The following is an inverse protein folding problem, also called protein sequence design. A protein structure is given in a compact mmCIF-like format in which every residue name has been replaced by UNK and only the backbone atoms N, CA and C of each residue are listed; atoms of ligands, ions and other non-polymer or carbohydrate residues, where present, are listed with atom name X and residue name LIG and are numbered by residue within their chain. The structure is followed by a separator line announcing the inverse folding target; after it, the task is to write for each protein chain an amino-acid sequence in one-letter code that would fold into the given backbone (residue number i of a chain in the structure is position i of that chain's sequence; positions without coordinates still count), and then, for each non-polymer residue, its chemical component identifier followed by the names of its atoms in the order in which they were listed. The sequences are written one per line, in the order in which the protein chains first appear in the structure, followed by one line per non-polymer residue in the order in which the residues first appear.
data_IF_141093041289
#
_entry.id   IF_141093041289
#
_cell.length_a   1.000
_cell.length_b   1.000
_cell.length_c   1.000
_cell.angle_alpha   90.00
_cell.angle_beta   90.00
_cell.angle_gamma   90.00
#
_symmetry.space_group_name_H-M   'P 1'
#
loop_
_entity.id
_entity.type
_entity.pdbx_description
1 polymer ?
#
# COMPACT_ATOMS: atom_id res chain seq x y z
N UNK A 1 9.13 -20.23 5.80
CA UNK A 1 8.04 -19.15 5.89
C UNK A 1 8.14 -19.84 7.70
N UNK A 2 7.62 -18.56 8.51
CA UNK A 2 7.40 -18.54 9.82
C UNK A 2 5.87 -17.94 10.14
N UNK A 3 5.44 -18.42 11.34
CA UNK A 3 4.25 -17.91 11.52
C UNK A 3 4.55 -16.77 12.65
N UNK A 4 3.68 -15.70 12.90
CA UNK A 4 3.97 -14.35 13.85
C UNK A 4 2.99 -14.52 15.11
N UNK A 5 3.62 -14.36 16.20
CA UNK A 5 2.86 -14.41 17.59
C UNK A 5 1.57 -13.47 17.29
N UNK A 6 0.59 -14.04 17.81
CA UNK A 6 -1.23 -13.58 18.10
C UNK A 6 -0.75 -12.09 18.44
N UNK A 7 0.14 -11.43 19.08
CA UNK A 7 0.28 -10.08 19.28
C UNK A 7 0.12 -8.95 18.37
N UNK A 8 0.23 -9.39 17.17
CA UNK A 8 0.43 -8.36 15.90
C UNK A 8 -1.33 -8.02 15.88
N UNK A 9 -2.04 -9.07 16.22
CA UNK A 9 -3.56 -8.60 16.33
C UNK A 9 -3.92 -7.84 17.12
N UNK A 10 -3.93 -7.53 18.37
CA UNK A 10 -3.76 -6.61 19.00
C UNK A 10 -3.19 -5.21 18.98
N UNK A 11 -2.75 -5.09 18.24
CA UNK A 11 -2.12 -3.82 18.13
C UNK A 11 -2.75 -2.79 16.76
N UNK A 12 -2.93 -1.91 17.13
CA UNK A 12 -3.39 -0.82 16.04
C UNK A 12 -2.53 -0.41 14.67
N UNK A 13 -3.52 -0.86 13.60
CA UNK A 13 -2.86 -1.24 12.35
C UNK A 13 -2.40 -2.54 12.33
N UNK A 14 -2.51 -3.82 13.28
CA UNK A 14 -1.58 -4.69 12.70
C UNK A 14 -0.73 -4.76 12.15
N UNK A 15 0.31 -4.57 11.97
CA UNK A 15 1.29 -4.38 11.36
C UNK A 15 3.00 -4.97 11.94
N UNK A 16 3.08 -5.93 10.81
CA UNK A 16 4.02 -7.13 11.28
C UNK A 16 5.36 -6.47 11.87
N UNK A 17 5.95 -6.58 12.68
CA UNK A 17 7.66 -6.17 13.36
C UNK A 17 8.19 -7.41 13.30
N UNK A 18 9.90 -7.08 13.94
CA UNK A 18 10.41 -7.77 13.89
C UNK A 18 10.32 -8.99 15.41
N UNK A 19 10.23 -8.30 16.37
CA UNK A 19 9.57 -8.95 17.89
C UNK A 19 8.53 -9.69 17.31
N UNK A 20 7.43 -9.65 16.57
CA UNK A 20 6.57 -10.85 16.03
C UNK A 20 6.86 -12.15 15.71
N UNK A 21 8.27 -12.06 15.33
CA UNK A 21 8.96 -13.38 15.48
C UNK A 21 9.75 -13.94 16.33
N UNK A 22 9.77 -12.99 17.74
CA UNK A 22 10.54 -13.69 18.99
C UNK A 22 10.56 -15.20 19.31
N UNK A 23 9.00 -15.88 19.24
CA UNK A 23 8.60 -16.98 19.22
C UNK A 23 9.14 -18.06 18.14
N UNK A 24 10.14 -17.36 17.08
CA UNK A 24 10.41 -18.31 16.15
C UNK A 24 12.10 -18.94 16.88
N UNK A 25 12.21 -18.26 17.62
CA UNK A 25 13.66 -18.64 18.27
C UNK A 25 14.78 -17.76 17.02
N UNK A 26 15.88 -18.57 16.69
CA UNK A 26 16.96 -17.86 16.06
C UNK A 26 16.89 -17.42 14.70
N UNK A 27 15.20 -18.10 14.32
CA UNK A 27 15.23 -16.26 12.58
C UNK A 27 14.90 -15.46 12.77
N UNK A 28 14.75 -14.53 14.06
CA UNK A 28 14.89 -13.36 14.13
C UNK A 28 16.16 -12.72 14.04
N UNK A 29 17.23 -13.74 14.45
CA UNK A 29 18.65 -13.03 14.94
C UNK A 29 19.94 -13.81 13.44
N UNK A 30 19.30 -15.25 12.91
CA UNK A 30 19.75 -15.66 11.82
C UNK A 30 19.66 -15.01 10.60
N UNK A 31 18.58 -14.71 9.97
CA UNK A 31 17.99 -14.47 8.71
C UNK A 31 18.62 -13.37 8.40
N UNK A 32 19.50 -13.37 7.07
CA UNK A 32 20.14 -12.19 6.57
C UNK A 32 18.91 -11.09 6.36
N UNK A 33 18.02 -11.69 5.45
CA UNK A 33 16.53 -10.84 4.83
C UNK A 33 15.33 -11.55 5.95
N UNK A 34 14.75 -10.20 6.45
CA UNK A 34 13.34 -10.52 6.57
C UNK A 34 11.93 -9.90 5.78
N UNK A 35 11.24 -10.69 5.65
CA UNK A 35 9.97 -10.13 4.39
C UNK A 35 9.09 -10.69 5.20
N UNK A 36 7.48 -9.10 5.63
CA UNK A 36 6.60 -9.86 5.92
C UNK A 36 5.69 -9.32 4.88
N UNK A 37 4.55 -9.69 4.71
CA UNK A 37 3.71 -9.76 4.01
C UNK A 37 2.69 -9.28 5.25
N UNK A 38 1.49 -8.38 4.54
CA UNK A 38 0.49 -7.66 5.42
C UNK A 38 -0.76 -6.77 4.51
N UNK A 39 -1.98 -7.30 4.70
CA UNK A 39 -2.80 -6.74 3.44
C UNK A 39 -3.94 -5.62 4.60
N UNK A 40 -4.05 -5.01 4.46
CA UNK A 40 -4.83 -3.58 4.93
C UNK A 40 -6.01 -4.36 5.08
N UNK A 41 -6.70 -4.49 4.07
CA UNK A 41 -7.86 -4.61 3.69
C UNK A 41 -8.25 -5.67 3.96
N UNK A 42 -7.66 -6.80 4.74
CA UNK A 42 -8.19 -7.78 5.53
C UNK A 42 -8.48 -7.56 6.99
N UNK A 43 -8.07 -6.32 7.28
CA UNK A 43 -8.46 -5.96 8.62
C UNK A 43 -9.39 -4.56 8.77
N UNK A 44 -9.93 -4.16 7.58
CA UNK A 44 -10.84 -3.49 7.73
C UNK A 44 -9.82 -1.75 7.15
N UNK A 45 -8.65 -1.85 7.00
CA UNK A 45 -8.23 -0.05 6.82
C UNK A 45 -8.45 -0.08 5.11
N UNK A 46 -8.72 1.69 4.76
CA UNK A 46 -8.88 1.43 3.33
C UNK A 46 -7.54 1.91 2.95
N UNK A 47 -6.35 2.24 3.37
CA UNK A 47 -5.40 2.97 2.82
C UNK A 47 -3.92 2.66 3.64
N UNK A 48 -3.41 1.95 2.92
CA UNK A 48 -1.86 1.50 2.74
C UNK A 48 -1.38 2.46 3.92
N UNK A 49 0.05 1.86 4.15
CA UNK A 49 1.04 2.63 4.83
C UNK A 49 1.44 4.50 4.79
N UNK A 50 1.03 4.79 3.35
CA UNK A 50 1.47 5.92 2.97
C UNK A 50 -0.10 6.93 3.58
N UNK A 51 -1.41 6.20 3.84
CA UNK A 51 -2.44 6.67 3.89
C UNK A 51 -2.97 7.38 2.64
N UNK A 52 -2.32 7.16 1.55
CA UNK A 52 -3.02 7.64 -0.05
C UNK A 52 -3.07 6.74 -0.62
N UNK A 53 -2.28 5.59 -1.24
CA UNK A 53 -2.66 4.06 -2.11
C UNK A 53 -3.86 3.71 -1.33
N UNK A 54 -4.80 3.22 -2.41
CA UNK A 54 -5.73 2.75 -1.94
C UNK A 54 -5.33 0.91 -0.84
N UNK A 55 -6.25 0.14 -0.16
CA UNK A 55 -6.07 -0.82 0.26
C UNK A 55 -6.63 -2.42 -0.85
N UNK A 56 -7.31 -1.43 -1.41
CA UNK A 56 -8.42 -2.75 -1.88
C UNK A 56 -6.98 -3.41 -3.31
N UNK A 57 -7.26 -4.63 -2.93
CA UNK A 57 -6.41 -5.69 -3.84
C UNK A 57 -4.90 -5.52 -3.73
N UNK A 58 -4.87 -5.16 -3.05
CA UNK A 58 -3.05 -4.72 -2.37
C UNK A 58 -2.34 -5.00 -1.39
N UNK A 59 -1.52 -5.43 -1.64
CA UNK A 59 -0.94 -5.96 -0.12
C UNK A 59 0.80 -5.25 -0.23
N UNK A 60 1.39 -5.05 1.15
CA UNK A 60 2.49 -4.80 1.58
C UNK A 60 3.29 -5.18 1.75
N UNK A 61 4.63 -5.27 1.45
CA UNK A 61 6.08 -6.16 1.29
C UNK A 61 7.00 -4.97 2.22
N UNK A 62 7.07 -5.53 3.32
CA UNK A 62 7.77 -4.68 4.32
C UNK A 62 9.15 -5.72 4.86
N UNK A 63 10.26 -5.14 4.36
CA UNK A 63 11.56 -5.34 4.87
C UNK A 63 11.83 -4.96 6.24
N UNK A 64 11.14 -5.85 6.61
CA UNK A 64 11.68 -5.62 8.83
C UNK A 64 13.49 -5.97 9.26
N UNK A 65 13.99 -6.95 8.27
CA UNK A 65 15.60 -7.31 7.97
C UNK A 65 16.08 -7.32 6.74
N UNK A 66 17.38 -6.36 6.87
CA UNK A 66 18.26 -6.68 5.89
C UNK A 66 19.25 -6.69 6.03
N UNK A 67 20.73 -7.64 6.35
CA UNK A 67 22.16 -7.26 6.94
C UNK A 67 22.68 -6.47 6.13
N UNK A 68 22.68 -6.56 4.62
CA UNK A 68 23.47 -5.97 3.81
C UNK A 68 22.81 -4.70 2.79
N UNK A 69 21.76 -4.26 3.28
CA UNK A 69 20.86 -3.00 2.74
C UNK A 69 19.73 -2.42 3.51
N UNK A 70 19.39 -1.34 3.19
CA UNK A 70 18.27 -0.79 3.68
C UNK A 70 17.05 -1.58 4.30
N UNK A 71 16.57 -1.40 5.82
CA UNK A 71 15.78 -1.74 6.49
C UNK A 71 14.32 -0.84 6.56
N UNK A 72 13.42 -1.21 6.85
CA UNK A 72 11.61 -0.46 7.15
C UNK A 72 11.50 0.13 6.11
N UNK A 73 11.75 -0.08 4.68
CA UNK A 73 11.26 -0.28 3.40
C UNK A 73 10.24 -0.68 3.29
N UNK A 74 9.16 -0.19 2.56
CA UNK A 74 7.74 -1.21 2.23
C UNK A 74 7.58 -1.13 0.86
N UNK A 75 7.34 -2.17 -0.07
CA UNK A 75 6.94 -2.13 -1.03
C UNK A 75 5.44 -3.11 -1.21
N UNK A 76 4.84 -1.89 -2.30
CA UNK A 76 3.40 -2.46 -2.45
C UNK A 76 3.97 -3.24 -3.89
N UNK A 77 2.51 -4.33 -3.39
CA UNK A 77 2.51 -5.08 -4.63
C UNK A 77 0.43 -5.35 -5.06
N UNK A 78 0.05 -5.49 -6.17
CA UNK A 78 -0.76 -6.13 -6.34
C UNK A 78 -1.05 -7.49 -5.75
N UNK A 79 -2.29 -8.16 -5.32
CA UNK A 79 -3.19 -9.15 -4.61
C UNK A 79 -4.27 -9.65 -5.51
N UNK A 80 -4.18 -10.68 -6.75
CA UNK A 80 -5.08 -11.25 -7.09
C UNK A 80 -5.65 -12.24 -6.36
N UNK A 81 -7.14 -12.04 -5.69
CA UNK A 81 -7.63 -13.06 -4.30
C UNK A 81 -7.92 -13.97 -5.45
N UNK A 82 -8.50 -14.42 -6.83
CA UNK A 82 -8.92 -15.24 -7.52
C UNK A 82 -7.55 -16.39 -7.26
N UNK A 83 -6.41 -16.23 -7.13
CA UNK A 83 -5.82 -16.88 -7.53
C UNK A 83 -4.49 -16.77 -6.48
N UNK A 84 -4.72 -16.29 -5.07
CA UNK A 84 -4.20 -15.34 -3.86
C UNK A 84 -2.57 -15.38 -4.60
N UNK A 85 -2.30 -14.94 -5.55
CA UNK A 85 -1.04 -14.33 -6.37
C UNK A 85 -0.62 -12.99 -6.33
N UNK A 86 0.65 -12.84 -5.89
CA UNK A 86 1.04 -10.97 -5.66
C UNK A 86 1.67 -11.26 -6.71
N UNK A 87 1.38 -9.73 -7.44
CA UNK A 87 2.14 -9.43 -8.71
C UNK A 87 2.84 -7.90 -8.33
N UNK A 88 4.05 -7.25 -9.16
CA UNK A 88 4.37 -6.16 -9.33
C UNK A 88 3.04 -5.22 -9.40
N UNK A 89 3.21 -4.19 -8.44
CA UNK A 89 2.08 -3.18 -8.34
C UNK A 89 2.23 -2.05 -9.52
N UNK A 90 1.69 -2.05 -10.48
CA UNK A 90 1.88 -0.82 -11.38
C UNK A 90 1.38 0.30 -11.20
N UNK A 91 1.94 1.44 -11.65
CA UNK A 91 1.20 2.50 -11.22
C UNK A 91 0.53 2.67 -12.27
N UNK A 92 -0.94 2.80 -12.01
CA UNK A 92 -2.00 3.43 -12.64
C UNK A 92 -2.06 4.61 -12.55
N UNK A 93 -1.59 5.32 -13.31
CA UNK A 93 -2.08 7.28 -13.60
C UNK A 93 -3.31 7.06 -13.78
N UNK A 94 -3.77 7.75 -12.61
CA UNK A 94 -5.37 8.15 -12.59
C UNK A 94 -5.46 9.30 -13.47
N UNK A 95 -6.21 9.04 -14.76
CA UNK A 95 -5.99 10.01 -15.71
C UNK A 95 -6.82 11.00 -14.94
N UNK A 96 -6.31 12.46 -14.50
CA UNK A 96 -7.23 13.33 -13.26
C UNK A 96 -8.49 13.50 -15.02
N UNK A 97 -9.70 13.60 -14.66
CA UNK A 97 -10.68 13.96 -15.51
C UNK A 97 -10.52 14.82 -16.50
N UNK A 98 -10.31 14.95 -17.53
CA UNK A 98 -10.00 16.33 -18.39
C UNK A 98 -10.51 17.43 -17.74
N UNK A 99 -10.32 18.71 -17.44
CA UNK A 99 -10.89 19.39 -16.42
C UNK A 99 -12.09 19.90 -17.69
N UNK A 100 -13.03 20.45 -16.72
CA UNK A 100 -14.21 20.33 -17.48
C UNK A 100 -14.21 21.86 -18.86
N UNK A 101 -15.15 21.36 -19.74
CA UNK A 101 -14.48 22.61 -20.58
C UNK A 101 -14.85 23.65 -20.78
N UNK A 102 -14.19 24.34 -20.72
CA UNK A 102 -14.35 26.22 -20.13
C UNK A 102 -15.53 25.94 -20.87
N UNK A 103 -16.83 26.90 -20.83
CA UNK A 103 -18.13 27.14 -21.30
C UNK A 103 -17.93 28.23 -21.69
N UNK A 104 -17.71 28.26 -23.26
CA UNK A 104 -17.09 29.38 -23.97
C UNK A 104 -18.84 30.43 -23.81
N UNK A 105 -18.27 31.50 -22.89
CA UNK A 105 -19.08 32.48 -22.97
C UNK A 105 -19.19 33.06 -23.84
N UNK A 106 -20.78 32.68 -24.35
CA UNK A 106 -20.96 33.62 -25.61
C UNK A 106 -20.35 34.94 -26.02
N UNK A 107 -19.88 35.20 -26.61
CA UNK A 107 -19.43 36.80 -27.02
C UNK A 107 -20.32 38.01 -26.70
N UNK A 108 -20.07 38.79 -26.12
CA UNK A 108 -21.32 39.69 -25.65
C UNK A 108 -21.59 40.44 -27.06
N UNK A 109 -23.37 40.19 -27.27
CA UNK A 109 -24.19 40.88 -28.03
C UNK A 109 -23.56 42.18 -28.39
N UNK A 110 -22.55 43.24 -28.81
CA UNK A 110 -22.62 44.21 -28.94
C UNK A 110 -24.04 44.68 -29.31
N UNK A 111 -24.69 45.92 -28.60
CA UNK A 111 -25.80 46.41 -28.67
C UNK A 111 -25.64 47.69 -29.40
N UNK A 112 -26.18 47.50 -31.00
CA UNK A 112 -25.90 48.94 -31.68
C UNK A 112 -25.94 50.20 -31.15
N UNK A 113 -25.89 50.85 -31.22
CA UNK A 113 -26.10 52.78 -30.52
C UNK A 113 -27.69 52.99 -31.03
N UNK A 114 -28.33 53.31 -30.06
CA UNK A 114 -29.14 54.23 -30.83
C UNK A 114 -29.40 55.18 -29.83
#
# INVERSE_FOLDING_TARGET
LSQLSRQVETRSGKRPVLSDLRESGAIEQDADVVLFIHRPETYGDQYLFDNKTSSQNTAELIIGKQRNGPAGETVVLTFVKEYARFENYEYRFEEEPAPPAMEVREPYEENPPF
#
